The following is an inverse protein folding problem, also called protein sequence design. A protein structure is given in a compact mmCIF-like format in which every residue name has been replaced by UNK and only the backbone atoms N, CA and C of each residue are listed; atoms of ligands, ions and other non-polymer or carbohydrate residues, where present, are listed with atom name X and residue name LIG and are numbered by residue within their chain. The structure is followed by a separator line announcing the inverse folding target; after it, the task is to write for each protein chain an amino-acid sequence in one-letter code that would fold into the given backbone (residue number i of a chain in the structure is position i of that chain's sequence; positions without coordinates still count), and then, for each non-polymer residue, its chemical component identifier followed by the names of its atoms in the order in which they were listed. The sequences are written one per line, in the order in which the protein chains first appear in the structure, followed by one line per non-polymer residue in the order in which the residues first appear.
data_IF_268757744802
#
_entry.id   IF_268757744802
#
_cell.length_a   1.000
_cell.length_b   1.000
_cell.length_c   1.000
_cell.angle_alpha   90.00
_cell.angle_beta   90.00
_cell.angle_gamma   90.00
#
_symmetry.space_group_name_H-M   'P 1'
#
loop_
_entity.id
_entity.type
_entity.pdbx_description
1 polymer ?
#
# COMPACT_ATOMS: atom_id res chain seq x y z
N UNK A 1 -25.90 9.91 -9.87
CA UNK A 1 -26.08 10.60 -8.51
C UNK A 1 -25.40 10.30 -7.15
N UNK A 2 -24.32 10.72 -6.96
CA UNK A 2 -23.96 10.73 -5.93
C UNK A 2 -25.34 10.72 -4.56
N UNK A 3 -25.57 9.40 -4.10
CA UNK A 3 -26.27 9.79 -2.97
C UNK A 3 -25.85 9.98 -1.42
N UNK A 4 -26.06 10.94 -0.96
CA UNK A 4 -25.64 11.19 0.23
C UNK A 4 -26.60 11.43 1.76
N UNK A 5 -25.97 11.83 2.65
CA UNK A 5 -26.91 11.68 4.03
C UNK A 5 -27.70 13.31 3.64
N UNK A 6 -27.29 13.88 3.20
CA UNK A 6 -28.36 15.17 3.15
C UNK A 6 -29.79 15.09 2.30
N UNK A 7 -29.22 14.00 1.00
CA UNK A 7 -30.57 13.87 0.03
C UNK A 7 -31.57 12.93 0.54
N UNK A 8 -30.84 11.60 1.45
CA UNK A 8 -31.69 10.72 2.20
C UNK A 8 -31.98 11.25 3.34
N UNK A 9 -31.83 12.53 4.26
CA UNK A 9 -33.21 13.10 5.26
C UNK A 9 -33.63 13.58 4.63
N UNK A 10 -33.48 14.48 3.56
CA UNK A 10 -34.32 15.68 2.60
C UNK A 10 -35.36 14.37 2.03
N UNK A 11 -35.30 13.44 1.87
CA UNK A 11 -36.12 12.33 1.30
C UNK A 11 -37.23 11.82 2.43
N UNK A 12 -36.98 11.87 3.32
CA UNK A 12 -37.17 10.99 4.40
C UNK A 12 -37.92 11.59 5.42
N UNK A 13 -37.19 13.21 5.43
CA UNK A 13 -38.26 14.40 6.77
C UNK A 13 -38.56 15.34 5.41
N UNK A 14 -39.53 15.97 5.83
CA UNK A 14 -40.69 15.80 6.25
C UNK A 14 -42.24 15.21 6.10
N UNK A 15 -41.87 14.23 4.84
CA UNK A 15 -43.12 13.26 4.39
C UNK A 15 -43.15 11.84 5.19
N UNK A 16 -41.94 11.62 6.23
CA UNK A 16 -41.86 10.60 6.59
C UNK A 16 -43.54 10.54 7.33
N UNK A 17 -44.18 8.94 7.06
CA UNK A 17 -45.18 8.51 7.73
C UNK A 17 -44.37 7.79 8.96
N UNK A 18 -45.04 7.97 9.87
CA UNK A 18 -44.38 7.20 11.23
C UNK A 18 -44.55 6.15 11.00
N UNK A 19 -45.41 5.22 10.36
CA UNK A 19 -45.32 3.84 9.98
C UNK A 19 -44.35 3.39 8.76
N UNK A 20 -43.76 4.26 8.44
CA UNK A 20 -42.54 4.11 7.35
C UNK A 20 -40.99 3.40 7.96
N UNK A 21 -40.18 3.16 7.66
CA UNK A 21 -38.82 2.63 8.20
C UNK A 21 -37.97 3.88 7.71
N UNK A 22 -37.62 4.12 9.41
CA UNK A 22 -36.58 5.54 9.05
C UNK A 22 -35.59 5.49 10.48
N UNK A 23 -34.10 5.45 10.09
CA UNK A 23 -33.36 5.95 10.84
C UNK A 23 -33.05 7.17 11.59
N UNK A 24 -32.39 7.14 12.69
CA UNK A 24 -32.10 8.53 13.53
C UNK A 24 -31.10 8.82 12.66
N UNK A 25 -30.17 8.52 12.49
CA UNK A 25 -28.58 9.08 11.38
C UNK A 25 -28.84 8.71 10.24
N UNK A 26 -28.04 9.61 9.34
CA UNK A 26 -27.69 9.21 7.37
C UNK A 26 -26.23 9.80 8.34
N UNK A 27 -25.28 9.30 7.78
CA UNK A 27 -23.81 9.64 7.58
C UNK A 27 -23.01 9.11 6.24
N UNK A 28 -22.22 10.31 5.87
CA UNK A 28 -21.58 10.17 4.51
C UNK A 28 -20.07 10.54 4.85
N UNK A 29 -19.19 10.79 3.78
CA UNK A 29 -17.99 10.48 3.79
C UNK A 29 -17.81 12.64 4.11
N UNK A 30 -18.57 13.36 4.61
CA UNK A 30 -18.35 15.30 4.67
C UNK A 30 -19.50 15.32 6.28
N UNK A 31 -20.24 14.54 6.20
CA UNK A 31 -21.61 14.82 7.04
C UNK A 31 -22.55 13.72 8.13
N UNK A 32 -22.91 14.02 8.81
CA UNK A 32 -23.87 13.44 9.56
C UNK A 32 -25.38 13.97 9.91
N UNK A 33 -26.41 13.76 9.23
CA UNK A 33 -27.71 14.28 9.24
C UNK A 33 -28.19 13.20 10.21
N UNK A 34 -29.18 14.19 11.31
CA UNK A 34 -30.14 13.65 12.32
C UNK A 34 -31.65 13.77 11.75
N UNK A 35 -32.12 12.89 11.57
CA UNK A 35 -33.42 12.52 10.95
C UNK A 35 -34.26 12.59 11.95
N UNK A 36 -34.07 11.58 13.00
CA UNK A 36 -34.89 11.70 14.31
C UNK A 36 -34.16 12.24 15.51
N UNK A 37 -35.25 12.49 16.16
CA UNK A 37 -34.48 12.66 17.28
C UNK A 37 -34.31 11.60 18.14
N UNK A 38 -33.71 11.30 19.46
CA UNK A 38 -32.65 9.94 19.88
C UNK A 38 -33.99 9.36 20.30
N UNK A 39 -34.70 9.90 21.21
CA UNK A 39 -36.18 9.79 21.61
C UNK A 39 -36.85 9.06 21.11
N UNK A 40 -36.99 9.15 20.00
CA UNK A 40 -38.29 8.54 19.06
C UNK A 40 -38.03 7.07 18.35
N UNK A 41 -39.32 6.52 17.83
CA UNK A 41 -39.18 4.88 18.38
C UNK A 41 -38.89 5.19 16.21
N UNK A 42 -38.19 4.66 15.45
CA UNK A 42 -37.27 4.31 14.48
C UNK A 42 -37.80 3.29 13.40
N UNK A 43 -38.85 2.64 13.00
CA UNK A 43 -38.44 1.33 12.29
C UNK A 43 -37.74 0.65 11.60
N UNK A 44 -36.86 0.63 12.44
CA UNK A 44 -35.05 0.33 11.42
C UNK A 44 -34.53 -0.77 11.57
N UNK A 45 -34.83 -2.00 13.05
CA UNK A 45 -33.98 -3.21 13.03
C UNK A 45 -34.88 -4.39 12.21
N UNK A 46 -35.97 -4.31 11.97
CA UNK A 46 -36.64 -5.13 11.23
C UNK A 46 -37.37 -6.26 12.49
N UNK A 47 -37.31 -6.28 13.55
CA UNK A 47 -37.52 -7.15 14.33
C UNK A 47 -39.11 -6.26 15.38
N UNK A 48 -40.12 -5.82 14.19
CA UNK A 48 -41.41 -5.45 14.68
C UNK A 48 -41.29 -4.61 16.24
N UNK A 49 -42.17 -4.65 17.36
CA UNK A 49 -41.66 -3.93 18.08
C UNK A 49 -41.12 -4.30 19.38
N UNK A 50 -40.03 -5.12 18.61
CA UNK A 50 -38.73 -5.46 19.17
C UNK A 50 -37.65 -4.52 19.78
N UNK A 51 -37.10 -4.32 21.24
CA UNK A 51 -36.00 -3.72 21.51
C UNK A 51 -34.75 -3.38 20.30
N UNK A 52 -34.99 -3.98 19.45
CA UNK A 52 -34.26 -3.10 18.02
C UNK A 52 -35.24 -1.74 18.04
N UNK A 53 -36.07 -2.17 17.06
CA UNK A 53 -36.75 -0.57 16.94
C UNK A 53 -37.43 0.31 18.40
N UNK A 54 -37.49 -0.42 19.08
CA UNK A 54 -37.88 0.08 20.39
C UNK A 54 -37.04 0.98 21.37
N UNK A 55 -35.62 0.76 21.29
CA UNK A 55 -34.88 0.96 22.57
C UNK A 55 -33.35 1.37 22.09
N UNK A 56 -33.45 1.39 20.42
CA UNK A 56 -32.08 1.64 20.07
C UNK A 56 -31.81 2.95 19.23
N UNK A 57 -30.96 3.41 18.88
CA UNK A 57 -30.61 4.83 17.86
C UNK A 57 -29.70 4.22 17.07
N UNK A 58 -30.40 4.39 15.68
CA UNK A 58 -29.94 3.86 14.04
C UNK A 58 -29.06 5.23 13.15
N UNK A 59 -27.69 4.40 12.77
CA UNK A 59 -27.16 4.79 11.93
C UNK A 59 -26.92 4.23 10.45
N UNK A 60 -27.67 4.60 9.57
CA UNK A 60 -27.16 4.53 7.94
C UNK A 60 -26.01 5.26 7.44
N UNK A 61 -25.01 4.54 7.25
CA UNK A 61 -23.89 4.67 6.62
C UNK A 61 -23.64 4.49 5.17
N UNK A 62 -23.79 5.84 4.56
CA UNK A 62 -24.00 5.79 2.99
C UNK A 62 -22.61 5.32 2.09
N UNK A 63 -22.75 4.00 1.67
CA UNK A 63 -21.70 3.55 0.96
C UNK A 63 -21.89 2.71 0.07
N UNK A 64 -21.30 2.88 -1.35
CA UNK A 64 -21.41 1.52 -2.59
C UNK A 64 -20.70 0.64 -2.37
N UNK A 65 -19.46 0.61 -1.19
CA UNK A 65 -19.07 -1.07 -1.63
C UNK A 65 -17.82 -1.23 -2.09
N UNK A 66 -17.44 -0.26 -3.19
CA UNK A 66 -16.43 -0.56 -3.71
C UNK A 66 -15.10 -0.08 -3.12
N UNK A 67 -14.89 0.41 -1.48
CA UNK A 67 -14.27 0.29 -1.21
C UNK A 67 -13.54 2.54 -1.64
N UNK A 68 -14.06 2.96 -1.74
CA UNK A 68 -13.50 3.89 -2.45
C UNK A 68 -13.19 5.44 -0.94
N UNK A 69 -12.66 6.18 -1.73
CA UNK A 69 -12.61 7.76 -0.62
C UNK A 69 -13.45 7.45 -0.03
N UNK A 70 -14.72 7.81 -0.32
CA UNK A 70 -15.92 8.42 0.16
C UNK A 70 -16.67 7.13 0.65
N UNK A 71 -16.50 6.36 0.63
CA UNK A 71 -16.68 4.81 1.50
C UNK A 71 -15.88 4.70 2.72
N UNK A 72 -14.29 4.80 2.88
CA UNK A 72 -14.11 5.29 3.60
C UNK A 72 -13.89 5.94 4.83
N UNK A 73 -14.13 7.54 4.06
CA UNK A 73 -14.90 8.34 4.72
C UNK A 73 -16.43 8.12 5.68
N UNK A 74 -16.85 7.60 5.21
CA UNK A 74 -18.08 7.40 5.23
C UNK A 74 -18.18 6.46 6.74
N UNK A 75 -17.63 5.04 6.48
CA UNK A 75 -17.16 4.38 7.76
C UNK A 75 -16.48 5.14 8.73
N UNK A 76 -15.37 6.32 8.62
CA UNK A 76 -14.77 6.52 9.31
C UNK A 76 -15.57 7.67 10.68
N UNK A 77 -16.58 9.02 9.93
CA UNK A 77 -17.50 9.18 10.54
C UNK A 77 -18.53 8.50 10.88
N UNK A 78 -19.34 7.35 10.71
CA UNK A 78 -20.30 6.59 11.09
C UNK A 78 -19.86 6.02 12.34
N UNK A 79 -18.06 5.80 12.41
CA UNK A 79 -17.90 5.16 14.01
C UNK A 79 -17.44 6.37 14.97
N UNK A 80 -17.05 7.58 14.42
CA UNK A 80 -16.96 9.10 15.33
C UNK A 80 -18.63 8.81 16.46
N UNK A 81 -19.49 9.20 14.96
CA UNK A 81 -20.83 9.02 15.64
C UNK A 81 -21.48 7.92 16.64
N UNK A 82 -20.76 6.84 16.09
CA UNK A 82 -21.58 5.62 17.15
C UNK A 82 -20.48 5.97 18.45
N UNK A 83 -19.01 6.87 18.54
CA UNK A 83 -18.22 6.93 19.28
C UNK A 83 -19.36 8.07 20.31
N UNK A 84 -19.51 9.25 19.26
CA UNK A 84 -20.07 10.47 20.16
C UNK A 84 -21.53 9.61 21.31
N UNK A 85 -22.55 9.27 20.45
CA UNK A 85 -23.40 8.33 21.27
C UNK A 85 -23.50 7.70 22.54
N UNK A 86 -22.53 6.80 22.24
CA UNK A 86 -21.86 6.20 23.21
C UNK A 86 -21.93 7.15 24.22
N UNK A 87 -20.87 7.35 23.92
CA UNK A 87 -20.35 8.71 24.90
C UNK A 87 -21.61 9.60 25.83
N UNK A 88 -22.22 9.98 24.58
CA UNK A 88 -23.36 10.94 25.33
C UNK A 88 -24.77 10.18 26.55
N UNK A 89 -24.90 8.45 26.08
CA UNK A 89 -25.87 8.08 27.18
C UNK A 89 -24.82 7.06 27.54
N UNK A 90 -23.58 7.32 27.91
CA UNK A 90 -22.67 6.53 29.26
C UNK A 90 -22.50 4.92 28.82
N UNK A 91 -22.96 4.79 27.77
CA UNK A 91 -22.93 3.50 26.83
C UNK A 91 -21.78 3.14 26.33
N UNK A 92 -21.64 1.26 26.99
CA UNK A 92 -19.75 0.56 26.19
C UNK A 92 -20.22 -0.21 24.85
N UNK A 93 -19.20 -0.08 24.43
CA UNK A 93 -19.11 -0.91 22.97
C UNK A 93 -20.18 -2.56 22.63
N UNK A 94 -20.10 -3.19 23.73
CA UNK A 94 -20.97 -3.72 23.79
C UNK A 94 -22.03 -3.56 23.82
N UNK A 95 -22.92 -2.72 23.45
CA UNK A 95 -24.01 -1.92 23.22
C UNK A 95 -24.07 -1.19 21.86
N UNK A 96 -22.74 -1.33 20.96
CA UNK A 96 -22.88 -1.32 19.56
C UNK A 96 -23.58 -2.70 18.69
N UNK A 97 -24.59 -2.74 18.09
CA UNK A 97 -25.47 -3.80 17.44
C UNK A 97 -25.45 -3.80 15.45
N UNK A 98 -25.23 -4.30 14.88
CA UNK A 98 -25.67 -4.94 13.53
C UNK A 98 -27.10 -4.94 13.34
N UNK A 99 -27.58 -4.03 12.17
CA UNK A 99 -29.04 -5.00 11.75
C UNK A 99 -29.21 -6.52 11.58
N UNK A 100 -28.44 -6.80 11.57
CA UNK A 100 -28.21 -8.20 11.30
C UNK A 100 -28.54 -9.00 12.89
N UNK A 101 -27.99 -8.23 13.88
CA UNK A 101 -28.65 -9.01 14.99
C UNK A 101 -29.69 -9.12 15.64
N UNK A 102 -30.76 -7.90 15.13
CA UNK A 102 -32.51 -7.75 15.28
C UNK A 102 -32.81 -8.73 14.85
N UNK A 103 -32.31 -9.29 13.17
CA UNK A 103 -33.39 -10.14 12.52
C UNK A 103 -32.86 -11.68 12.73
N UNK A 104 -31.97 -12.04 14.05
CA UNK A 104 -31.40 -13.12 14.35
C UNK A 104 -30.36 -13.76 13.68
N UNK A 105 -29.68 -12.69 13.18
CA UNK A 105 -28.54 -13.57 12.49
C UNK A 105 -27.51 -12.87 12.97
N UNK A 106 -26.18 -13.54 12.66
CA UNK A 106 -24.67 -13.34 13.22
C UNK A 106 -24.31 -12.01 12.57
N UNK A 107 -22.99 -11.46 13.22
CA UNK A 107 -22.26 -10.03 12.84
C UNK A 107 -21.56 -10.75 11.79
N UNK A 108 -22.27 -11.19 10.71
CA UNK A 108 -21.18 -12.00 9.97
C UNK A 108 -21.81 -11.92 8.45
N UNK A 109 -21.27 -11.90 6.87
CA UNK A 109 -22.29 -12.14 5.79
C UNK A 109 -23.34 -14.07 6.03
N UNK A 110 -24.22 -13.97 5.87
CA UNK A 110 -25.07 -15.17 6.05
C UNK A 110 -25.50 -15.74 4.64
N UNK A 111 -24.90 -16.33 3.91
CA UNK A 111 -25.38 -17.08 2.43
C UNK A 111 -26.58 -17.33 2.52
N UNK A 112 -27.43 -16.65 1.85
CA UNK A 112 -29.03 -16.56 1.21
C UNK A 112 -29.61 -16.16 2.16
N UNK A 113 -29.13 -15.42 3.19
CA UNK A 113 -30.07 -14.57 3.71
C UNK A 113 -30.98 -13.42 3.09
N UNK A 114 -31.98 -12.79 3.45
CA UNK A 114 -32.93 -11.78 2.94
C UNK A 114 -32.38 -10.66 2.39
N UNK A 115 -31.33 -10.48 3.53
CA UNK A 115 -30.63 -9.26 4.11
C UNK A 115 -29.71 -9.43 5.22
N UNK A 116 -28.32 -8.62 4.55
CA UNK A 116 -26.93 -8.96 5.37
C UNK A 116 -26.71 -7.59 5.38
N UNK A 117 -26.90 -7.01 6.79
CA UNK A 117 -26.82 -5.57 7.55
C UNK A 117 -26.16 -5.21 8.17
N UNK A 118 -25.16 -4.96 8.53
CA UNK A 118 -24.56 -3.60 7.54
C UNK A 118 -23.52 -4.04 6.43
N UNK A 119 -24.14 -4.43 5.02
CA UNK A 119 -23.85 -5.21 4.39
C UNK A 119 -21.79 -5.00 3.95
N UNK A 120 -21.30 -3.84 3.91
CA UNK A 120 -20.23 -3.62 3.77
C UNK A 120 -19.39 -3.29 4.30
N UNK A 121 -19.84 -3.25 5.90
CA UNK A 121 -19.18 -3.60 7.61
C UNK A 121 -18.93 -4.79 7.48
N UNK A 122 -19.97 -5.32 7.91
CA UNK A 122 -20.33 -7.36 8.39
C UNK A 122 -18.86 -7.32 8.50
N UNK A 123 -18.19 -7.92 6.95
CA UNK A 123 -16.79 -8.25 6.50
C UNK A 123 -16.14 -8.00 7.34
N UNK A 124 -15.95 -6.85 8.09
CA UNK A 124 -14.80 -6.13 9.15
C UNK A 124 -15.24 -6.06 10.44
N UNK A 125 -16.73 -6.81 10.60
CA UNK A 125 -17.46 -5.71 12.25
C UNK A 125 -16.87 -5.36 13.24
N UNK A 126 -15.66 -6.29 13.70
CA UNK A 126 -14.59 -6.14 14.31
C UNK A 126 -13.63 -5.41 14.48
N UNK A 127 -13.32 -4.66 13.59
CA UNK A 127 -12.78 -3.66 13.25
C UNK A 127 -13.01 -2.36 13.41
N UNK A 128 -14.24 -2.50 12.29
CA UNK A 128 -15.03 -1.35 13.10
C UNK A 128 -15.71 -0.79 14.40
N UNK A 129 -15.77 -1.71 15.37
CA UNK A 129 -16.09 -1.54 16.45
C UNK A 129 -14.63 -1.28 17.73
N UNK A 130 -13.88 -2.05 17.34
CA UNK A 130 -12.08 -1.13 17.24
C UNK A 130 -11.85 0.02 17.42
N UNK A 131 -12.57 0.42 16.17
CA UNK A 131 -12.54 2.29 15.27
C UNK A 131 -13.23 2.67 16.07
N UNK A 132 -14.40 2.62 17.03
CA UNK A 132 -15.74 3.28 17.33
C UNK A 132 -14.86 3.02 18.92
N UNK A 133 -14.52 2.01 19.34
CA UNK A 133 -13.87 2.08 21.16
C UNK A 133 -12.67 2.76 20.92
N UNK A 134 -11.95 3.37 20.26
CA UNK A 134 -10.68 4.14 20.03
C UNK A 134 -10.78 5.33 19.46
N UNK A 135 -12.16 5.98 18.77
CA UNK A 135 -12.92 7.24 18.73
C UNK A 135 -13.31 7.43 20.51
N UNK A 136 -13.95 6.25 20.85
CA UNK A 136 -14.84 6.61 22.21
C UNK A 136 -13.64 7.12 23.41
N UNK A 137 -12.33 6.45 23.44
CA UNK A 137 -11.45 6.58 24.40
C UNK A 137 -10.95 8.36 24.20
N UNK A 138 -10.74 8.38 23.18
CA UNK A 138 -9.87 9.68 22.88
C UNK A 138 -11.14 10.94 23.11
N UNK A 139 -12.49 10.61 22.66
CA UNK A 139 -13.33 11.66 22.84
C UNK A 139 -13.60 11.54 24.75
N UNK A 140 -13.40 10.63 25.02
CA UNK A 140 -13.67 10.64 26.68
C UNK A 140 -12.78 11.42 27.62
N UNK A 141 -11.60 11.37 26.81
CA UNK A 141 -10.32 11.91 27.69
C UNK A 141 -9.91 11.09 28.72
N UNK A 142 -10.17 10.08 28.85
CA UNK A 142 -9.05 8.47 29.10
C UNK A 142 -8.18 8.83 28.57
N UNK A 143 -7.35 8.59 29.12
CA UNK A 143 -6.07 7.63 28.74
C UNK A 143 -6.46 6.56 29.06
N UNK A 144 -7.51 5.90 27.99
CA UNK A 144 -7.78 4.23 28.23
C UNK A 144 -6.85 3.85 27.30
N UNK A 145 -6.53 2.75 28.54
CA UNK A 145 -5.76 1.33 28.26
C UNK A 145 -6.55 1.08 26.71
N UNK A 146 -6.38 1.89 25.70
CA UNK A 146 -6.29 1.20 24.29
C UNK A 146 -6.00 -0.79 24.63
N UNK A 147 -7.02 -1.05 23.60
CA UNK A 147 -6.23 -2.78 23.59
C UNK A 147 -4.85 -2.15 22.87
N UNK A 148 -3.46 -2.76 23.65
CA UNK A 148 -2.29 -2.43 23.65
C UNK A 148 -2.21 -2.12 22.00
N UNK A 149 -1.63 -0.81 21.86
CA UNK A 149 -1.38 -1.09 20.41
C UNK A 149 -0.52 -1.83 19.95
N UNK A 150 -1.10 -2.61 19.38
CA UNK A 150 -0.16 -4.18 18.41
C UNK A 150 0.70 -3.85 18.47
N UNK A 151 1.47 -4.65 19.33
CA UNK A 151 2.95 -4.75 19.38
C UNK A 151 4.02 -5.30 18.36
N UNK A 152 4.49 -3.84 18.00
CA UNK A 152 5.20 -3.17 17.04
C UNK A 152 6.76 -3.90 17.14
N UNK A 153 6.87 -4.14 18.67
CA UNK A 153 8.37 -5.34 19.31
C UNK A 153 8.39 -6.10 17.93
N UNK A 154 9.85 -6.19 17.59
CA UNK A 154 10.30 -7.62 16.34
C UNK A 154 9.26 -7.10 15.64
N UNK A 155 8.66 -6.43 14.60
CA UNK A 155 8.16 -6.53 13.64
C UNK A 155 8.92 -5.41 12.64
N UNK A 156 9.08 -6.38 11.35
CA UNK A 156 9.85 -5.95 10.19
C UNK A 156 8.75 -4.61 9.41
N UNK A 157 9.47 -3.33 9.52
CA UNK A 157 9.13 -2.51 8.97
C UNK A 157 8.99 -2.19 7.15
N UNK A 158 7.94 -1.41 6.42
CA UNK A 158 8.27 -1.67 4.92
C UNK A 158 8.96 -0.60 4.75
N UNK A 159 9.17 0.56 5.38
CA UNK A 159 9.78 2.30 5.14
C UNK A 159 10.45 1.43 5.58
N UNK A 160 12.22 2.34 4.76
CA UNK A 160 13.41 2.33 5.36
C UNK A 160 14.46 1.87 4.33
N UNK A 161 15.46 1.86 4.55
CA UNK A 161 16.66 1.17 3.38
C UNK A 161 17.00 -0.48 3.77
N UNK A 162 17.12 -1.24 2.69
CA UNK A 162 17.84 -1.99 2.52
C UNK A 162 18.44 -2.81 3.54
N UNK A 163 18.60 -3.86 4.02
CA UNK A 163 19.49 -4.28 4.59
C UNK A 163 20.51 -5.92 3.85
N UNK A 164 19.72 -6.01 2.82
CA UNK A 164 20.50 -7.17 2.05
C UNK A 164 20.86 -6.63 1.01
N UNK A 165 21.84 -7.27 0.18
CA UNK A 165 22.47 -6.67 -0.77
C UNK A 165 22.14 -7.16 -2.47
N UNK A 166 22.38 -6.34 -3.59
CA UNK A 166 21.51 -6.97 -4.82
C UNK A 166 22.44 -8.82 -4.74
N UNK A 167 23.29 -8.75 -4.80
CA UNK A 167 24.34 -9.79 -4.74
C UNK A 167 23.08 -10.92 -3.89
N UNK A 168 22.78 -10.81 -2.71
CA UNK A 168 22.57 -11.62 -1.76
C UNK A 168 21.16 -12.13 -2.40
N UNK A 169 20.41 -11.06 -2.73
CA UNK A 169 19.10 -11.46 -3.13
C UNK A 169 19.24 -12.18 -4.57
N UNK A 170 19.79 -11.74 -5.30
CA UNK A 170 20.32 -13.25 -6.73
C UNK A 170 21.22 -13.91 -6.08
N UNK A 171 21.83 -14.39 -5.00
CA UNK A 171 22.35 -15.77 -5.28
C UNK A 171 21.28 -16.49 -4.16
N UNK A 172 20.36 -16.04 -3.15
CA UNK A 172 19.07 -16.95 -2.57
C UNK A 172 18.54 -17.19 -3.92
N UNK A 173 17.76 -16.31 -4.47
CA UNK A 173 16.97 -16.58 -5.50
C UNK A 173 17.43 -17.75 -6.41
N UNK A 174 18.68 -17.62 -6.98
CA UNK A 174 19.00 -18.69 -7.97
C UNK A 174 19.41 -20.28 -7.10
N UNK A 175 19.59 -20.13 -5.93
CA UNK A 175 19.98 -21.41 -5.45
C UNK A 175 18.61 -21.95 -5.13
N UNK A 176 17.19 -21.10 -5.22
CA UNK A 176 15.72 -21.62 -5.24
C UNK A 176 15.08 -21.95 -6.45
N UNK A 177 15.57 -21.65 -7.48
CA UNK A 177 15.48 -21.70 -8.84
C UNK A 177 16.31 -21.20 -9.68
N UNK A 178 17.45 -21.94 -10.18
CA UNK A 178 18.88 -22.01 -11.24
C UNK A 178 18.14 -21.47 -12.64
N UNK A 179 17.03 -21.37 -13.48
CA UNK A 179 15.98 -20.90 -14.10
C UNK A 179 15.22 -20.31 -13.95
N UNK A 180 15.29 -18.73 -13.44
CA UNK A 180 14.72 -17.96 -13.46
C UNK A 180 13.41 -17.57 -14.94
N UNK A 181 12.50 -17.30 -15.12
CA UNK A 181 11.96 -16.74 -16.12
C UNK A 181 11.50 -15.15 -15.83
N UNK A 182 12.80 -14.68 -16.53
CA UNK A 182 12.97 -13.06 -16.09
C UNK A 182 13.55 -12.77 -18.10
N UNK A 183 12.46 -12.47 -19.21
CA UNK A 183 12.89 -12.20 -20.22
C UNK A 183 13.80 -11.17 -20.57
N UNK A 184 13.63 -10.33 -19.46
CA UNK A 184 14.09 -8.74 -19.80
C UNK A 184 14.92 -8.61 -18.69
N UNK A 185 15.38 -9.07 -18.04
CA UNK A 185 16.41 -9.04 -17.35
C UNK A 185 17.16 -9.92 -16.16
N UNK A 186 18.41 -10.13 -15.74
CA UNK A 186 19.17 -11.06 -14.96
C UNK A 186 18.26 -11.21 -13.83
N UNK A 187 18.54 -11.70 -12.57
CA UNK A 187 17.89 -12.09 -10.92
C UNK A 187 19.09 -10.84 -10.56
N UNK A 188 19.92 -10.65 -11.07
CA UNK A 188 21.08 -9.64 -10.19
C UNK A 188 20.80 -8.17 -10.88
N UNK A 189 20.31 -7.80 -12.02
CA UNK A 189 19.55 -6.86 -12.58
C UNK A 189 18.65 -6.29 -12.01
N UNK A 190 17.21 -7.54 -11.79
CA UNK A 190 16.31 -7.11 -11.31
C UNK A 190 16.15 -6.83 -9.65
N UNK A 191 17.40 -7.54 -9.37
CA UNK A 191 17.69 -7.10 -7.62
C UNK A 191 18.28 -5.72 -7.21
N UNK A 192 18.96 -5.42 -8.01
CA UNK A 192 19.48 -3.85 -8.37
C UNK A 192 18.31 -3.08 -8.43
N UNK A 193 16.98 -2.60 -9.20
CA UNK A 193 16.56 -2.46 -9.46
C UNK A 193 15.10 -2.40 -8.39
N UNK A 194 15.11 -3.27 -7.83
CA UNK A 194 14.34 -3.08 -6.23
C UNK A 194 15.09 -2.08 -5.17
N UNK A 195 16.57 -2.78 -4.95
CA UNK A 195 17.02 -1.45 -4.15
C UNK A 195 16.89 0.02 -4.46
N UNK A 196 17.20 0.11 -5.83
CA UNK A 196 16.86 1.47 -6.65
C UNK A 196 15.83 2.35 -6.33
N UNK A 197 15.04 1.66 -6.86
CA UNK A 197 13.29 2.07 -6.73
C UNK A 197 13.05 2.30 -5.56
N UNK A 198 13.27 0.92 -4.41
CA UNK A 198 13.12 1.08 -2.94
C UNK A 198 13.66 2.56 -2.50
N UNK A 199 15.31 2.58 -2.29
CA UNK A 199 15.61 3.60 -2.18
C UNK A 199 14.97 4.85 -2.80
N UNK A 200 14.64 5.17 -3.57
CA UNK A 200 14.12 6.77 -4.55
C UNK A 200 12.70 6.73 -3.63
N UNK A 201 11.74 6.05 -3.43
CA UNK A 201 10.57 6.33 -2.77
C UNK A 201 10.41 5.58 -0.98
N UNK A 202 11.83 5.14 -0.86
CA UNK A 202 12.39 5.35 0.84
C UNK A 202 11.54 3.80 1.79
N UNK A 203 11.38 3.18 0.34
CA UNK A 203 11.12 1.77 1.08
C UNK A 203 11.43 0.21 0.73
N UNK A 204 11.82 -0.47 1.93
CA UNK A 204 12.77 -1.56 1.63
C UNK A 204 12.56 -2.32 0.38
N UNK A 205 14.18 -2.70 -0.26
CA UNK A 205 13.92 -2.99 -1.91
C UNK A 205 13.82 -4.18 -1.21
N UNK A 206 14.48 -4.93 -0.58
CA UNK A 206 14.77 -6.35 -0.09
C UNK A 206 13.74 -6.53 0.46
N UNK A 207 12.97 -6.25 1.28
CA UNK A 207 11.10 -6.95 1.28
C UNK A 207 10.41 -7.17 0.53
N UNK A 208 10.27 -5.65 -0.78
CA UNK A 208 10.11 -5.98 -2.07
C UNK A 208 10.48 -7.28 -2.66
N UNK A 209 11.31 -7.48 -2.94
CA UNK A 209 12.48 -8.37 -3.60
C UNK A 209 11.89 -9.74 -3.11
N UNK A 210 11.96 -10.21 -1.38
CA UNK A 210 11.63 -11.08 -0.81
C UNK A 210 10.00 -11.51 -0.78
N UNK A 211 9.17 -10.04 -1.34
CA UNK A 211 7.38 -10.41 -1.66
C UNK A 211 7.14 -10.86 -3.06
N UNK A 212 8.65 -10.27 -4.02
CA UNK A 212 8.34 -10.58 -5.63
C UNK A 212 8.59 -12.27 -5.50
N UNK A 213 9.88 -12.60 -4.52
CA UNK A 213 10.04 -14.22 -4.82
C UNK A 213 8.96 -15.17 -4.39
N UNK A 214 8.16 -14.78 -3.18
CA UNK A 214 6.53 -15.23 -2.82
C UNK A 214 5.51 -15.23 -3.41
N UNK A 215 5.76 -14.25 -4.39
CA UNK A 215 4.26 -14.11 -5.46
C UNK A 215 4.68 -14.49 -6.54
N UNK A 216 5.65 -14.86 -6.70
CA UNK A 216 6.36 -15.39 -8.32
C UNK A 216 6.46 -16.87 -8.04
N UNK A 217 6.69 -17.50 -7.31
CA UNK A 217 7.24 -18.48 -6.55
C UNK A 217 8.54 -18.67 -7.42
N UNK A 218 9.79 -17.92 -6.54
CA UNK A 218 10.88 -17.72 -6.85
C UNK A 218 11.45 -17.36 -8.76
N UNK A 219 10.42 -16.64 -9.24
CA UNK A 219 10.21 -16.10 -10.75
C UNK A 219 10.02 -17.06 -11.81
N UNK A 220 9.50 -18.39 -11.29
CA UNK A 220 8.91 -19.72 -11.78
C UNK A 220 7.56 -18.80 -12.45
N UNK A 221 6.50 -17.89 -12.01
CA UNK A 221 5.40 -17.82 -12.24
C UNK A 221 4.90 -19.01 -12.80
N UNK A 222 3.87 -19.20 -13.31
CA UNK A 222 2.81 -20.17 -13.66
C UNK A 222 1.13 -20.00 -13.12
N UNK A 223 0.98 -18.90 -12.54
CA UNK A 223 -0.15 -18.90 -12.19
C UNK A 223 -1.00 -17.43 -13.25
N UNK A 224 -2.02 -16.50 -12.61
CA UNK A 224 -2.18 -15.53 -13.46
C UNK A 224 -1.36 -14.53 -14.47
N UNK A 225 -0.25 -14.08 -13.59
CA UNK A 225 0.37 -13.64 -13.73
C UNK A 225 1.63 -13.90 -15.39
N UNK A 226 2.29 -13.67 -16.28
CA UNK A 226 2.98 -14.06 -17.33
C UNK A 226 3.89 -13.63 -16.70
N UNK A 227 5.40 -14.12 -17.29
CA UNK A 227 6.87 -13.36 -17.72
C UNK A 227 7.29 -12.25 -17.73
N UNK A 228 5.99 -12.22 -18.85
CA UNK A 228 6.32 -11.34 -20.02
C UNK A 228 5.59 -9.59 -19.77
N UNK A 229 5.30 -10.12 -18.68
CA UNK A 229 4.35 -8.67 -17.93
C UNK A 229 5.09 -8.17 -17.07
N UNK A 230 6.19 -8.39 -16.72
CA UNK A 230 7.14 -7.71 -15.81
C UNK A 230 6.42 -6.89 -14.38
N UNK A 231 5.73 -7.97 -14.03
CA UNK A 231 4.76 -7.78 -12.68
C UNK A 231 4.97 -8.86 -11.67
N UNK A 232 5.77 -8.14 -11.00
CA UNK A 232 6.17 -9.18 -9.44
C UNK A 232 5.75 -9.31 -8.51
N UNK A 233 4.70 -8.61 -8.09
CA UNK A 233 4.01 -8.34 -6.97
C UNK A 233 2.32 -8.98 -7.37
N UNK A 234 2.22 -9.25 -8.50
CA UNK A 234 1.12 -10.09 -8.63
C UNK A 234 -0.48 -8.74 -8.88
N UNK A 235 0.23 -7.28 -8.96
CA UNK A 235 -0.75 -6.40 -9.06
C UNK A 235 -1.90 -6.27 -10.42
N UNK A 236 -3.40 -6.71 -9.70
CA UNK A 236 -3.81 -6.78 -10.41
C UNK A 236 -4.60 -8.10 -10.51
N UNK A 237 -4.00 -8.98 -10.21
CA UNK A 237 -4.62 -10.35 -10.44
C UNK A 237 -5.24 -10.64 -9.79
N UNK A 238 -6.80 -10.88 -9.68
CA UNK A 238 -7.93 -10.95 -9.02
C UNK A 238 -8.56 -12.18 -8.98
N UNK A 239 -9.19 -12.91 -8.08
CA UNK A 239 -9.82 -14.00 -8.18
C UNK A 239 -10.83 -14.06 -9.52
N UNK A 240 -10.78 -15.13 -9.72
CA UNK A 240 -11.35 -15.41 -11.29
C UNK A 240 -10.77 -14.92 -12.39
N UNK A 241 -9.56 -13.74 -12.33
CA UNK A 241 -8.93 -13.51 -13.60
C UNK A 241 -8.54 -14.76 -14.49
N UNK A 242 -8.53 -14.66 -15.63
CA UNK A 242 -7.70 -15.11 -16.57
C UNK A 242 -5.98 -15.21 -16.90
N UNK A 243 -5.33 -16.34 -17.47
CA UNK A 243 -3.60 -15.88 -17.50
C UNK A 243 -3.60 -14.77 -18.38
N UNK A 244 -2.97 -13.81 -17.96
CA UNK A 244 -2.30 -12.68 -18.10
C UNK A 244 -3.37 -11.35 -18.33
N UNK A 245 -4.46 -10.98 -17.56
CA UNK A 245 -5.38 -10.08 -17.46
C UNK A 245 -4.70 -9.16 -16.47
N UNK A 246 -4.06 -9.96 -15.26
CA UNK A 246 -3.18 -9.03 -14.46
C UNK A 246 -2.56 -7.71 -15.19
N UNK A 247 -2.19 -6.57 -14.22
CA UNK A 247 -1.47 -5.43 -14.32
C UNK A 247 0.23 -6.16 -15.39
N UNK A 248 0.47 -5.40 -16.97
CA UNK A 248 1.22 -5.69 -17.24
C UNK A 248 2.35 -3.86 -17.21
N UNK A 249 3.57 -4.16 -17.24
CA UNK A 249 4.63 -3.03 -17.40
C UNK A 249 5.37 -3.01 -18.53
N UNK A 250 5.64 -1.92 -19.22
CA UNK A 250 6.39 -2.13 -20.46
C UNK A 250 7.97 -2.46 -19.88
N UNK A 251 8.77 -2.72 -19.30
CA UNK A 251 9.95 -3.06 -18.41
C UNK A 251 10.36 -3.60 -17.26
N UNK A 252 11.32 -3.87 -16.76
CA UNK A 252 11.45 -4.19 -15.21
C UNK A 252 10.90 -3.58 -14.28
N UNK A 253 11.76 -2.57 -15.25
CA UNK A 253 11.86 -1.12 -13.90
C UNK A 253 10.66 -0.30 -13.85
N UNK A 254 9.69 -0.43 -14.40
CA UNK A 254 8.26 -0.18 -14.48
C UNK A 254 7.26 -0.90 -13.53
N UNK A 255 7.65 -2.29 -13.37
CA UNK A 255 7.05 -2.92 -13.33
C UNK A 255 7.85 -3.34 -11.51
N UNK A 256 9.35 -3.01 -10.94
CA UNK A 256 9.24 -2.53 -9.74
C UNK A 256 8.91 -1.97 -8.94
N UNK A 257 9.08 -0.66 -9.82
CA UNK A 257 8.74 0.75 -8.94
C UNK A 257 6.83 0.36 -8.84
N UNK A 258 5.65 0.00 -9.34
CA UNK A 258 4.89 -0.39 -9.73
C UNK A 258 4.50 -1.02 -8.20
N UNK A 259 4.88 -2.26 -8.10
CA UNK A 259 5.05 -3.11 -6.68
C UNK A 259 5.78 -1.83 -5.41
N UNK A 260 6.84 -1.20 -5.69
CA UNK A 260 7.34 -0.23 -4.55
C UNK A 260 6.47 0.77 -4.44
N UNK A 261 5.79 1.42 -5.41
CA UNK A 261 4.81 2.86 -4.87
C UNK A 261 3.77 1.58 -4.20
N UNK A 262 2.76 0.32 -4.43
CA UNK A 262 1.75 -0.25 -3.87
C UNK A 262 2.30 -0.43 -2.51
N UNK A 263 3.54 -1.19 -1.98
CA UNK A 263 3.35 -1.32 -0.71
C UNK A 263 3.74 0.16 -0.24
N UNK A 264 4.50 1.01 -0.65
CA UNK A 264 4.47 2.50 0.07
C UNK A 264 2.89 2.95 0.18
N UNK A 265 1.90 2.88 -0.49
CA UNK A 265 0.55 3.09 -0.27
C UNK A 265 0.46 2.31 0.97
N UNK A 266 0.61 0.61 1.59
CA UNK A 266 0.36 0.52 2.29
C UNK A 266 0.97 0.63 3.52
N UNK A 267 1.95 0.99 3.98
CA UNK A 267 3.13 1.32 4.53
C UNK A 267 3.15 3.08 5.16
N UNK A 268 2.84 4.00 4.35
CA UNK A 268 2.84 5.32 4.55
C UNK A 268 1.78 6.25 3.83
N UNK A 269 1.26 7.71 4.50
CA UNK A 269 0.84 8.37 3.77
C UNK A 269 1.66 9.49 3.22
N UNK A 270 2.53 9.26 3.12
CA UNK A 270 3.88 10.17 2.26
C UNK A 270 3.80 9.88 0.66
N UNK A 271 4.09 11.37 -0.01
CA UNK A 271 3.37 11.18 -1.40
C UNK A 271 4.92 10.58 -2.00
N UNK A 272 3.94 10.29 -2.78
CA UNK A 272 5.20 9.15 -3.91
C UNK A 272 6.55 10.18 -4.39
N UNK A 273 7.82 9.77 -4.81
CA UNK A 273 9.01 11.11 -4.99
C UNK A 273 8.50 10.55 -6.82
N UNK A 274 8.56 9.78 -7.73
CA UNK A 274 7.90 9.15 -8.90
C UNK A 274 7.20 9.56 -9.28
N UNK A 275 7.07 9.44 -10.79
CA UNK A 275 5.46 9.52 -11.41
C UNK A 275 4.49 8.49 -10.76
N UNK A 276 3.45 8.44 -10.33
CA UNK A 276 2.79 6.81 -10.18
C UNK A 276 2.39 6.36 -11.86
N UNK A 277 3.05 4.94 -11.66
CA UNK A 277 3.02 3.75 -12.32
C UNK A 277 1.66 2.30 -12.10
N UNK A 278 1.60 2.44 -10.32
CA UNK A 278 0.94 1.85 -10.03
C UNK A 278 -0.48 2.32 -9.83
N UNK A 279 -1.31 1.30 -11.17
CA UNK A 279 -2.81 1.56 -11.26
C UNK A 279 -3.64 1.11 -9.96
N UNK A 280 -2.86 0.74 -9.01
CA UNK A 280 -4.03 0.29 -8.26
C UNK A 280 -3.49 1.31 -6.56
N UNK A 281 -2.72 2.05 -6.61
CA UNK A 281 -2.01 2.64 -5.61
C UNK A 281 -3.06 3.86 -4.89
N UNK A 282 -4.26 4.52 -5.82
CA UNK A 282 -5.44 4.85 -5.17
C UNK A 282 -6.33 3.96 -4.40
N UNK A 283 -6.06 2.82 -4.59
CA UNK A 283 -7.38 1.76 -4.53
C UNK A 283 -6.88 1.22 -2.58
N UNK A 284 -5.49 1.49 -2.29
CA UNK A 284 -5.17 1.04 -0.93
C UNK A 284 -5.51 2.27 -0.11
N UNK A 285 -5.75 1.83 1.09
CA UNK A 285 -6.01 2.96 2.68
C UNK A 285 -4.61 3.30 2.83
N UNK A 286 -4.50 4.52 2.70
CA UNK A 286 -2.83 4.82 2.93
C UNK A 286 -2.57 4.81 4.24
N UNK A 287 -1.41 3.99 4.44
CA UNK A 287 -0.62 3.85 5.76
C UNK A 287 -1.39 2.54 6.68
N UNK A 288 -2.19 1.94 6.09
CA UNK A 288 -2.99 0.90 6.59
C UNK A 288 -1.79 -0.47 7.34
N UNK A 289 -0.59 -0.85 6.51
CA UNK A 289 -0.30 -1.84 7.48
C UNK A 289 1.74 -1.22 6.93
N UNK A 290 1.87 -1.03 8.01
CA UNK A 290 3.06 -0.39 8.44
C UNK A 290 4.26 -1.50 8.56
N UNK A 291 4.17 -2.73 8.70
CA UNK A 291 4.98 -3.39 8.88
C UNK A 291 4.78 -4.58 7.63
N UNK A 292 5.65 -5.49 7.78
CA UNK A 292 5.59 -6.25 6.45
C UNK A 292 4.54 -7.58 7.12
N UNK A 293 4.55 -8.07 8.47
CA UNK A 293 3.39 -8.80 8.92
C UNK A 293 2.14 -8.63 9.00
N UNK A 294 1.89 -7.42 8.94
CA UNK A 294 0.54 -7.03 8.71
C UNK A 294 -0.05 -7.00 7.01
N UNK A 295 0.80 -6.85 6.41
CA UNK A 295 0.33 -6.85 4.75
C UNK A 295 -0.68 -8.63 4.38
N UNK A 296 -1.30 -9.53 5.36
CA UNK A 296 -1.81 -10.24 5.56
C UNK A 296 -3.12 -9.82 5.93
N UNK A 297 -4.27 -9.55 5.55
CA UNK A 297 -5.60 -9.24 6.03
C UNK A 297 -5.68 -9.75 7.41
N UNK A 298 -5.39 -10.75 8.00
CA UNK A 298 -5.82 -11.55 8.89
C UNK A 298 -5.03 -11.26 10.03
N UNK A 299 -3.73 -11.06 9.30
CA UNK A 299 -2.84 -10.95 10.57
C UNK A 299 -2.68 -9.37 10.97
N UNK A 300 -3.23 -8.06 9.67
CA UNK A 300 -3.56 -6.66 10.11
C UNK A 300 -4.16 -6.22 11.53
N UNK A 301 -4.16 -5.46 12.04
CA UNK A 301 -5.33 -4.89 13.36
C UNK A 301 -6.12 -4.35 12.78
N UNK A 302 -6.36 -3.65 11.92
CA UNK A 302 -7.11 -3.16 10.67
C UNK A 302 -7.81 -4.15 9.78
N UNK A 303 -7.59 -5.21 9.76
CA UNK A 303 -8.21 -5.99 8.91
C UNK A 303 -7.79 -5.83 7.18
N UNK A 304 -6.68 -5.47 7.05
CA UNK A 304 -6.36 -4.60 5.38
C UNK A 304 -4.74 -5.31 5.49
N UNK A 305 -5.15 -5.26 4.07
CA UNK A 305 -3.75 -6.12 3.47
C UNK A 305 -3.32 -5.88 2.21
N UNK A 306 -2.10 -6.62 1.62
CA UNK A 306 -2.28 -7.06 0.40
C UNK A 306 -2.70 -8.61 0.12
N UNK A 307 -2.64 -9.15 1.16
CA UNK A 307 -3.05 -10.68 0.68
C UNK A 307 -4.48 -10.49 1.47
N UNK A 308 -5.80 -11.15 0.79
CA UNK A 308 -6.82 -11.40 1.62
C UNK A 308 -7.48 -13.11 1.38
N UNK A 309 -7.72 -13.88 2.48
CA UNK A 309 -8.01 -13.55 3.76
C UNK A 309 -5.93 -13.15 4.41
N UNK A 310 -4.77 -14.13 3.79
CA UNK A 310 -3.18 -13.87 3.78
C UNK A 310 -3.34 -13.93 5.62
N UNK A 311 -3.69 -15.13 5.98
CA UNK A 311 -3.45 -15.40 7.34
C UNK A 311 -1.43 -16.10 6.95
N UNK A 312 -0.65 -15.40 8.27
CA UNK A 312 0.81 -15.38 7.67
C UNK A 312 1.28 -15.03 6.50
N UNK A 313 0.92 -14.22 5.83
CA UNK A 313 1.44 -13.73 4.60
C UNK A 313 2.82 -12.90 5.08
N UNK A 314 2.58 -12.23 5.52
CA UNK A 314 3.62 -11.37 6.03
C UNK A 314 4.88 -12.20 6.61
N UNK A 315 4.26 -13.06 7.41
CA UNK A 315 5.60 -13.92 8.21
C UNK A 315 6.16 -14.47 7.22
N UNK A 316 5.68 -15.24 6.05
CA UNK A 316 5.91 -15.93 4.91
C UNK A 316 7.56 -14.87 4.58
N UNK A 317 7.37 -14.03 3.93
CA UNK A 317 7.84 -12.72 3.46
C UNK A 317 9.18 -11.99 4.61
N UNK A 318 9.05 -12.49 5.68
CA UNK A 318 9.97 -12.06 6.82
C UNK A 318 11.00 -13.10 7.02
N UNK A 319 10.47 -14.61 6.85
CA UNK A 319 11.13 -15.84 7.02
C UNK A 319 12.04 -15.83 5.30
N UNK A 320 11.35 -15.58 4.13
CA UNK A 320 12.12 -15.28 3.00
C UNK A 320 13.63 -13.91 2.76
N UNK A 321 13.59 -12.75 3.34
CA UNK A 321 14.08 -11.59 3.77
C UNK A 321 15.11 -12.19 4.74
N UNK A 322 15.16 -13.07 6.17
CA UNK A 322 15.44 -13.68 6.84
C UNK A 322 16.93 -14.75 5.95
N UNK A 323 16.62 -15.55 5.50
CA UNK A 323 17.16 -16.46 4.54
C UNK A 323 17.69 -15.57 3.25
N UNK A 324 17.29 -14.37 2.85
CA UNK A 324 18.41 -13.62 1.92
C UNK A 324 19.35 -13.04 2.87
N UNK A 325 19.07 -12.38 3.86
CA UNK A 325 19.91 -11.16 4.75
C UNK A 325 21.21 -13.19 4.79
N UNK A 326 21.27 -14.02 5.04
CA UNK A 326 21.88 -15.51 5.88
C UNK A 326 22.72 -15.58 4.56
N UNK A 327 22.47 -15.18 3.28
CA UNK A 327 22.72 -15.86 2.41
C UNK A 327 24.45 -15.46 2.14
N UNK A 328 25.37 -16.11 2.33
CA UNK A 328 26.52 -15.77 1.69
C UNK A 328 26.96 -15.65 -0.02
N UNK A 329 27.35 -14.23 -0.33
CA UNK A 329 27.52 -13.69 -1.56
C UNK A 329 28.72 -12.69 -1.87
N UNK A 330 29.22 -13.00 -2.92
CA UNK A 330 30.41 -11.59 -3.14
C UNK A 330 29.60 -10.90 -3.83
N UNK A 331 30.26 -9.67 -3.35
CA UNK A 331 29.26 -8.37 -4.34
C UNK A 331 30.51 -8.29 -5.68
N UNK A 332 29.81 -8.40 -6.45
CA UNK A 332 30.08 -7.97 -7.98
C UNK A 332 31.39 -7.22 -7.79
N UNK A 333 32.52 -7.51 -8.21
CA UNK A 333 33.49 -6.42 -7.95
C UNK A 333 33.29 -5.19 -8.74
N UNK A 334 33.17 -3.75 -8.36
CA UNK A 334 32.33 -3.14 -9.55
C UNK A 334 33.28 -3.07 -10.59
N UNK A 335 33.05 -3.45 -11.79
CA UNK A 335 33.64 -3.10 -13.36
C UNK A 335 34.99 -2.78 -13.19
N UNK A 336 35.98 -3.32 -13.68
CA UNK A 336 37.25 -2.67 -13.82
C UNK A 336 36.59 -1.37 -14.94
N UNK A 337 36.52 0.11 -14.33
CA UNK A 337 36.24 0.75 -15.70
C UNK A 337 36.90 0.48 -16.87
N UNK A 338 36.70 0.25 -18.05
CA UNK A 338 37.00 0.41 -19.40
C UNK A 338 38.23 1.44 -19.23
N UNK A 339 39.14 0.49 -19.51
CA UNK A 339 40.53 1.51 -20.29
C UNK A 339 40.31 2.66 -20.73
N UNK A 340 39.54 3.67 -20.58
CA UNK A 340 38.70 4.87 -21.04
C UNK A 340 40.21 5.97 -21.54
N UNK A 341 41.55 5.43 -21.28
CA UNK A 341 42.50 5.85 -21.03
C UNK A 341 42.66 7.07 -20.57
N UNK A 342 42.10 7.35 -19.48
CA UNK A 342 41.99 8.33 -18.59
C UNK A 342 42.89 8.13 -17.27
N UNK A 343 43.71 8.78 -16.30
CA UNK A 343 43.88 8.75 -14.78
C UNK A 343 43.24 8.44 -14.09
N UNK A 344 43.90 7.23 -13.40
CA UNK A 344 42.60 6.65 -12.12
C UNK A 344 42.19 8.23 -11.42
N UNK A 345 40.66 8.06 -10.91
CA UNK A 345 40.27 9.37 -10.42
C UNK A 345 39.35 10.40 -10.95
N UNK A 346 40.06 10.55 -12.78
CA UNK A 346 39.10 11.53 -13.01
C UNK A 346 38.00 11.68 -13.29
N UNK A 347 37.49 12.71 -12.43
CA UNK A 347 36.09 12.83 -12.59
C UNK A 347 34.95 12.90 -13.71
N UNK A 348 33.90 12.17 -13.49
CA UNK A 348 32.86 12.08 -14.96
C UNK A 348 32.79 13.51 -15.34
N UNK A 349 32.34 14.38 -14.61
CA UNK A 349 32.51 16.16 -15.44
C UNK A 349 33.60 16.41 -16.39
N UNK A 350 35.08 16.14 -15.83
CA UNK A 350 35.70 16.18 -16.55
C UNK A 350 35.86 15.82 -17.98
N UNK A 351 35.68 13.84 -17.92
CA UNK A 351 36.07 13.35 -18.71
C UNK A 351 34.60 13.78 -19.72
N UNK A 352 33.41 14.21 -19.65
CA UNK A 352 32.47 14.85 -20.28
C UNK A 352 33.09 15.98 -21.15
N UNK A 353 33.53 16.77 -20.13
CA UNK A 353 33.61 17.85 -21.08
C UNK A 353 34.55 18.30 -22.07
N UNK A 354 35.99 17.39 -21.33
CA UNK A 354 37.19 16.62 -22.44
C UNK A 354 36.43 16.22 -24.09
N UNK A 355 35.61 15.04 -23.50
CA UNK A 355 34.89 13.92 -24.85
C UNK A 355 34.02 15.57 -25.72
N UNK A 356 33.64 16.11 -24.87
CA UNK A 356 32.63 17.11 -25.96
C UNK A 356 33.48 18.18 -26.50
N UNK A 357 34.63 18.51 -26.43
CA UNK A 357 35.58 19.34 -26.58
C UNK A 357 36.72 18.65 -27.66
N UNK A 358 36.80 17.30 -27.63
CA UNK A 358 36.82 15.94 -28.62
C UNK A 358 36.12 16.59 -29.77
N UNK A 359 34.71 15.90 -29.77
CA UNK A 359 34.01 16.36 -30.51
C UNK A 359 33.41 17.66 -31.51
N UNK A 360 33.87 18.74 -30.58
CA UNK A 360 33.75 19.71 -31.14
C UNK A 360 34.91 19.86 -32.18
N UNK A 361 36.25 19.33 -32.25
CA UNK A 361 37.28 19.10 -32.99
C UNK A 361 38.06 20.25 -32.44
N UNK A 362 37.90 20.89 -31.21
CA UNK A 362 38.63 21.36 -30.62
C UNK A 362 40.06 20.71 -29.99
N UNK A 363 39.78 19.67 -29.42
CA UNK A 363 41.29 18.70 -29.07
C UNK A 363 41.24 17.87 -30.34
N UNK A 364 42.67 18.22 -30.66
CA UNK A 364 43.06 17.25 -32.27
C UNK A 364 43.97 16.32 -32.11
N UNK A 365 44.25 15.61 -30.80
CA UNK A 365 45.06 14.51 -30.24
C UNK A 365 44.18 14.26 -28.79
N UNK A 366 43.32 13.55 -28.82
CA UNK A 366 42.86 13.30 -27.59
C UNK A 366 43.63 12.08 -26.63
N UNK A 367 44.02 11.37 -27.54
CA UNK A 367 45.15 10.41 -26.71
C UNK A 367 46.21 10.66 -26.03
N UNK A 368 46.78 12.05 -26.48
CA UNK A 368 48.15 12.40 -25.97
C UNK A 368 47.26 13.48 -24.70
N UNK A 369 46.25 14.37 -24.56
CA UNK A 369 45.71 14.77 -23.95
C UNK A 369 45.32 13.95 -22.50
N UNK A 370 44.28 13.13 -22.83
CA UNK A 370 43.97 11.80 -21.49
C UNK A 370 45.21 11.67 -20.65
N UNK A 371 46.67 10.91 -21.18
CA UNK A 371 47.63 10.93 -20.33
C UNK A 371 47.70 12.34 -19.28
N UNK A 372 47.32 13.37 -19.37
CA UNK A 372 48.34 14.18 -18.90
C UNK A 372 46.79 14.90 -17.66
N UNK A 373 45.76 14.38 -17.76
CA UNK A 373 44.78 15.17 -16.93
C UNK A 373 44.91 15.00 -15.80
N UNK A 374 45.85 14.54 -15.20
CA UNK A 374 46.85 14.56 -13.75
C UNK A 374 47.68 15.60 -13.90
N UNK A 375 48.03 16.30 -14.69
CA UNK A 375 49.01 17.27 -14.79
C UNK A 375 48.86 18.41 -14.57
N UNK A 376 49.84 19.50 -14.41
CA UNK A 376 49.53 20.92 -14.65
C UNK A 376 49.51 21.38 -15.82
N UNK A 377 48.95 22.29 -16.65
CA UNK A 377 48.69 22.35 -18.00
C UNK A 377 49.57 23.74 -17.79
N UNK A 378 50.61 24.10 -18.84
CA UNK A 378 51.31 25.52 -18.64
C UNK A 378 50.14 26.45 -19.29
N UNK A 379 50.22 27.66 -19.54
CA UNK A 379 49.89 28.73 -19.72
C UNK A 379 49.75 28.86 -21.27
N UNK A 380 50.71 28.51 -22.05
CA UNK A 380 50.69 28.20 -23.38
C UNK A 380 49.91 27.25 -23.65
N UNK A 381 49.55 26.10 -23.15
CA UNK A 381 48.46 25.34 -23.65
C UNK A 381 47.14 25.38 -23.34
N UNK A 382 46.94 26.38 -22.37
CA UNK A 382 46.03 26.39 -21.77
C UNK A 382 44.95 27.59 -22.68
N UNK A 383 46.25 28.46 -23.43
CA UNK A 383 45.83 30.14 -24.21
C UNK A 383 45.52 29.29 -25.38
N UNK A 384 46.46 27.81 -25.82
CA UNK A 384 46.34 27.42 -27.08
C UNK A 384 45.13 26.26 -27.00
N UNK A 385 44.08 25.94 -26.46
CA UNK A 385 43.15 25.38 -25.95
C UNK A 385 41.93 26.47 -26.41
N UNK A 386 42.53 27.13 -25.71
CA UNK A 386 41.22 28.57 -25.57
C UNK A 386 40.89 29.38 -26.76
N UNK A 387 41.84 29.47 -27.77
CA UNK A 387 42.25 30.15 -28.73
C UNK A 387 41.16 29.48 -30.18
N UNK A 388 40.95 28.28 -29.75
CA UNK A 388 40.31 27.17 -31.09
C UNK A 388 38.55 27.34 -30.78
N UNK A 389 38.24 28.02 -29.23
CA UNK A 389 37.13 27.74 -29.07
C UNK A 389 36.60 28.88 -29.37
#
# INVERSE_FOLDING_TARGET
MEEDAEQYTRATWPNANMNDSRVHYYVDEVNAWQNLEDTEVGWHAGDGSGPGNGTTISIEIIMDGTGSKEDLGAEENGALLAAILLKKYGLTIDKLYTHNHWMGLPDKIVQGARKNCPLYILPHWEQFKAKVAAKLAEISGSESSAPAAPSTEGKTAIMGRAEATAAQMAAFCLSKNAEPRLPSCSVLELASLFLAEGEAEGVRGDVAFAQALLETGYFKFGGIVLPTQNNYGGIGALNGSNTGEAASFPDPRSGVRAQIQHLKAYASKDALVNECVDPRFHLVLRGCSEFVEWLGAADNPNGRGWAVPGDGYGGKIVTLLGQIKATEAEEPSPPTPPDDGYPEGTPAWQKEGFEALVERGIINSPDYWKTRFDKPMTAGEIFAAISRV
#
